data_IF_277750935363
#
_entry.id   IF_277750935363
#
_cell.length_a   1.000
_cell.length_b   1.000
_cell.length_c   1.000
_cell.angle_alpha   90.00
_cell.angle_beta   90.00
_cell.angle_gamma   90.00
#
_symmetry.space_group_name_H-M   'P 1'
#
loop_
_entity.id
_entity.type
_entity.pdbx_description
1 polymer ?
#
# COMPACT_ATOMS: atom_id res chain seq x y z
N UNK A 1 12.61 -26.08 -4.86
CA UNK A 1 13.92 -26.87 -5.61
C UNK A 1 14.52 -26.03 -7.29
N UNK A 2 13.38 -25.35 -7.93
CA UNK A 2 14.02 -24.85 -8.87
C UNK A 2 14.09 -23.24 -8.72
N UNK A 3 13.73 -22.67 -7.29
CA UNK A 3 14.13 -21.21 -7.61
C UNK A 3 15.24 -21.11 -6.64
N UNK A 4 15.99 -21.64 -6.24
CA UNK A 4 17.55 -21.68 -6.16
C UNK A 4 18.48 -21.48 -7.52
N UNK A 5 17.73 -22.60 -8.29
CA UNK A 5 18.81 -22.21 -9.86
C UNK A 5 18.21 -21.07 -10.62
N UNK A 6 16.81 -20.41 -10.33
CA UNK A 6 16.99 -19.12 -11.32
C UNK A 6 17.47 -18.00 -10.18
N UNK A 7 17.42 -17.84 -8.86
CA UNK A 7 18.15 -16.54 -7.73
C UNK A 7 19.36 -16.55 -8.06
N UNK A 8 19.74 -14.74 -8.58
CA UNK A 8 21.14 -15.01 -8.11
C UNK A 8 21.88 -15.20 -7.33
N UNK A 9 22.71 -16.13 -7.12
CA UNK A 9 23.74 -16.28 -6.27
C UNK A 9 24.03 -15.41 -4.89
N UNK A 10 24.36 -14.03 -5.38
CA UNK A 10 24.13 -13.68 -4.50
C UNK A 10 23.46 -12.01 -4.19
N UNK A 11 22.03 -12.28 -4.48
CA UNK A 11 20.82 -11.42 -4.38
C UNK A 11 20.72 -10.60 -3.40
N UNK A 12 21.27 -10.84 -2.51
CA UNK A 12 21.23 -10.16 -1.04
C UNK A 12 22.39 -10.58 -0.01
N UNK A 13 22.99 -8.77 -0.38
CA UNK A 13 24.41 -8.80 0.65
C UNK A 13 24.06 -8.78 2.10
N UNK A 14 25.43 -9.33 2.88
CA UNK A 14 25.71 -9.47 3.97
C UNK A 14 25.56 -8.68 4.89
N UNK A 15 25.05 -7.73 4.79
CA UNK A 15 24.08 -6.61 6.04
C UNK A 15 22.57 -6.80 5.98
N UNK A 16 22.56 -6.59 4.58
CA UNK A 16 20.66 -6.68 4.20
C UNK A 16 20.22 -8.26 5.02
N UNK A 17 21.46 -9.31 5.32
CA UNK A 17 20.87 -10.35 5.57
C UNK A 17 21.17 -10.27 7.20
N UNK A 18 21.71 -9.15 7.71
CA UNK A 18 21.64 -9.29 9.30
C UNK A 18 20.70 -8.11 9.40
N UNK A 19 20.58 -7.57 8.85
CA UNK A 19 19.38 -6.66 8.78
C UNK A 19 17.96 -7.26 9.01
N UNK A 20 17.77 -8.25 8.55
CA UNK A 20 16.48 -9.17 7.75
C UNK A 20 16.45 -10.30 9.39
N UNK A 21 17.45 -11.48 9.54
CA UNK A 21 17.25 -11.71 11.13
C UNK A 21 17.08 -10.98 11.99
N UNK A 22 17.38 -10.19 12.40
CA UNK A 22 17.25 -8.47 13.52
C UNK A 22 15.84 -8.30 13.56
N UNK A 23 15.26 -7.98 12.17
CA UNK A 23 14.02 -7.85 12.01
C UNK A 23 13.13 -8.63 12.20
N UNK A 24 13.34 -10.23 11.60
CA UNK A 24 12.43 -11.31 12.49
C UNK A 24 12.08 -11.29 14.06
N UNK A 25 13.47 -10.71 14.55
CA UNK A 25 13.06 -11.00 16.05
C UNK A 25 12.04 -9.81 16.59
N UNK A 26 11.59 -8.39 16.20
CA UNK A 26 10.29 -8.22 16.15
C UNK A 26 9.44 -7.90 15.77
N UNK A 27 9.12 -9.36 15.51
CA UNK A 27 7.48 -9.52 15.02
C UNK A 27 6.35 -8.79 15.66
N UNK A 28 6.42 -9.10 17.04
CA UNK A 28 5.49 -8.32 17.55
C UNK A 28 4.90 -6.67 17.59
N UNK A 29 6.49 -6.04 17.44
CA UNK A 29 6.35 -4.45 16.64
C UNK A 29 5.58 -4.36 15.27
N UNK A 30 6.38 -5.12 14.52
CA UNK A 30 5.67 -5.40 12.96
C UNK A 30 4.06 -5.91 12.94
N UNK A 31 3.40 -6.68 13.74
CA UNK A 31 2.01 -6.91 14.10
C UNK A 31 1.37 -5.69 14.69
N UNK A 32 2.03 -4.98 15.20
CA UNK A 32 1.11 -3.74 16.20
C UNK A 32 1.29 -2.75 15.09
N UNK A 33 2.03 -2.37 14.11
CA UNK A 33 2.03 -1.82 12.78
C UNK A 33 0.83 -2.05 12.11
N UNK A 34 0.60 -3.55 11.34
CA UNK A 34 -0.51 -3.77 10.69
C UNK A 34 -1.40 -4.12 11.50
N UNK A 35 -1.84 -3.65 12.69
CA UNK A 35 -2.95 -3.82 13.69
C UNK A 35 -3.56 -2.08 13.34
N UNK A 36 -2.50 -1.41 13.26
CA UNK A 36 -2.70 0.03 13.04
C UNK A 36 -3.08 0.46 11.49
N UNK A 37 -2.42 -0.29 10.33
CA UNK A 37 -2.78 -0.18 9.03
C UNK A 37 -4.26 -0.84 8.65
N UNK A 38 -4.86 -1.68 9.48
CA UNK A 38 -6.20 -2.29 9.21
C UNK A 38 -7.29 -1.30 9.70
N UNK A 39 -7.16 -0.58 10.81
CA UNK A 39 -7.82 0.10 11.92
C UNK A 39 -8.06 1.74 10.80
N UNK A 40 -6.90 2.09 10.51
CA UNK A 40 -6.51 3.25 9.73
C UNK A 40 -7.12 3.04 7.85
N UNK A 41 -7.32 1.70 7.72
CA UNK A 41 -7.63 1.16 6.70
C UNK A 41 -9.47 1.22 6.61
N UNK A 42 -10.11 0.72 7.87
CA UNK A 42 -11.51 1.18 8.23
C UNK A 42 -11.61 2.09 8.34
N UNK A 43 -11.11 3.41 8.65
CA UNK A 43 -11.37 4.77 9.10
C UNK A 43 -11.94 5.58 7.52
N UNK A 44 -10.58 4.98 7.14
CA UNK A 44 -10.56 5.83 5.57
C UNK A 44 -11.73 5.20 4.36
N UNK A 45 -11.89 4.05 4.59
CA UNK A 45 -13.31 3.68 3.83
C UNK A 45 -14.54 3.99 4.05
N UNK A 46 -14.50 3.93 5.53
CA UNK A 46 -15.74 5.12 6.24
C UNK A 46 -16.15 6.40 5.99
N UNK A 47 -15.05 6.95 5.36
CA UNK A 47 -14.55 8.48 5.02
C UNK A 47 -14.98 8.55 3.37
N UNK A 48 -14.56 7.41 2.77
CA UNK A 48 -15.16 7.48 1.12
C UNK A 48 -16.28 6.79 0.94
N UNK A 49 -17.19 6.46 1.55
CA UNK A 49 -17.90 5.94 1.58
C UNK A 49 -19.19 6.95 2.11
N UNK A 50 -19.04 8.07 1.90
CA UNK A 50 -19.13 9.62 2.45
C UNK A 50 -19.35 10.40 1.08
N UNK A 51 -18.66 10.30 0.39
CA UNK A 51 -18.06 10.90 -0.39
C UNK A 51 -18.54 10.01 -2.45
N UNK A 52 -18.87 10.64 -3.04
CA UNK A 52 -19.20 10.34 -4.87
C UNK A 52 -18.08 9.57 -5.24
N UNK A 53 -17.84 8.24 -4.66
CA UNK A 53 -17.01 7.54 -5.32
C UNK A 53 -16.81 5.89 -4.44
N UNK A 54 -17.05 5.07 -6.06
CA UNK A 54 -16.68 3.65 -5.86
C UNK A 54 -15.37 3.27 -5.25
N UNK A 55 -15.65 2.35 -3.88
CA UNK A 55 -14.34 2.11 -3.22
C UNK A 55 -14.67 0.30 -3.68
N UNK A 56 -13.86 -0.46 -3.55
CA UNK A 56 -13.13 -2.09 -3.58
C UNK A 56 -13.11 -2.51 -2.13
N UNK A 57 -13.59 -3.77 -2.16
CA UNK A 57 -12.84 -4.47 -0.61
C UNK A 57 -10.87 -4.56 -1.00
N UNK A 58 -10.70 -3.84 0.08
CA UNK A 58 -9.21 -4.26 0.19
C UNK A 58 -8.32 -4.74 1.71
N UNK A 59 -7.51 -5.82 1.49
CA UNK A 59 -7.09 -7.14 2.66
C UNK A 59 -5.12 -6.00 2.18
N UNK A 60 -5.36 -5.15 1.50
CA UNK A 60 -3.76 -4.89 1.61
C UNK A 60 -3.93 -3.30 1.83
N UNK A 61 -2.51 -2.78 2.46
CA UNK A 61 -1.98 -1.26 2.81
C UNK A 61 -2.54 -0.38 2.05
N UNK A 62 -3.44 -0.52 1.14
CA UNK A 62 -4.08 0.67 0.12
C UNK A 62 -5.55 0.44 0.01
N UNK A 63 -6.35 1.39 -0.91
CA UNK A 63 -7.54 1.34 -0.87
C UNK A 63 -7.92 1.76 -2.24
N UNK A 64 -8.52 0.78 -3.34
CA UNK A 64 -8.84 1.56 -4.66
C UNK A 64 -9.97 2.07 -4.40
N UNK A 65 -9.80 3.03 -5.25
CA UNK A 65 -11.62 4.11 -5.43
C UNK A 65 -11.22 4.60 -7.13
N UNK A 66 -12.52 4.84 -7.45
CA UNK A 66 -12.89 5.49 -8.48
C UNK A 66 -14.11 6.49 -8.22
N UNK A 67 -13.42 7.77 -8.70
CA UNK A 67 -14.62 9.24 -8.80
C UNK A 67 -15.69 8.82 -9.61
N UNK A 68 -16.91 9.09 -9.31
CA UNK A 68 -18.17 8.99 -10.02
C UNK A 68 -18.46 10.23 -10.48
N UNK A 69 -18.32 11.54 -9.68
CA UNK A 69 -19.16 12.66 -10.20
C UNK A 69 -17.67 13.80 -11.42
N UNK A 70 -16.93 13.27 -11.28
CA UNK A 70 -15.82 13.61 -12.02
C UNK A 70 -14.71 12.98 -12.42
N UNK A 71 -13.69 13.69 -13.50
CA UNK A 71 -12.75 12.44 -13.77
C UNK A 71 -11.84 11.90 -13.01
N UNK A 72 -11.18 10.77 -12.81
CA UNK A 72 -9.96 10.87 -11.82
C UNK A 72 -8.65 11.68 -11.96
N UNK A 73 -8.47 11.70 -13.23
CA UNK A 73 -7.18 12.15 -13.33
C UNK A 73 -7.34 13.80 -12.92
N UNK A 74 -8.88 14.55 -12.82
CA UNK A 74 -8.75 15.70 -11.93
C UNK A 74 -8.91 15.49 -10.41
N UNK A 75 -9.25 14.72 -9.89
CA UNK A 75 -9.34 14.90 -8.79
C UNK A 75 -7.50 14.61 -8.42
N UNK A 76 -6.62 13.33 -8.80
CA UNK A 76 -5.76 12.92 -9.01
C UNK A 76 -4.94 14.41 -9.01
N UNK A 77 -5.00 15.04 -9.97
CA UNK A 77 -4.21 16.60 -10.24
C UNK A 77 -4.41 17.76 -8.63
N UNK A 78 -5.75 18.03 -8.50
CA UNK A 78 -6.40 17.99 -7.09
C UNK A 78 -5.25 17.71 -5.81
N UNK A 79 -5.77 16.70 -5.94
CA UNK A 79 -4.93 15.90 -4.59
C UNK A 79 -3.02 16.65 -4.58
N UNK A 80 -2.93 15.94 -6.21
CA UNK A 80 -1.34 16.92 -6.16
C UNK A 80 -0.98 18.08 -5.73
N UNK A 81 -1.82 18.88 -6.27
CA UNK A 81 -1.65 20.37 -5.95
C UNK A 81 -1.86 20.80 -4.49
N UNK A 82 -2.63 20.14 -3.81
CA UNK A 82 -2.51 19.68 -2.23
C UNK A 82 -1.10 19.31 -1.41
N UNK A 83 -0.63 18.63 -2.35
CA UNK A 83 1.16 17.79 -2.15
C UNK A 83 0.34 16.94 -1.29
N UNK A 84 -0.88 16.03 -2.15
CA UNK A 84 -0.95 14.44 -1.65
C UNK A 84 -1.06 13.80 -2.81
N UNK A 85 0.16 12.89 -3.20
CA UNK A 85 0.33 12.22 -3.88
C UNK A 85 -0.35 10.93 -3.68
N UNK A 86 -1.00 9.98 -4.87
CA UNK A 86 -1.79 9.13 -4.82
C UNK A 86 -1.62 8.16 -6.02
N UNK A 87 -1.79 6.78 -6.21
CA UNK A 87 -1.17 5.85 -7.36
C UNK A 87 -2.20 6.42 -8.39
N UNK A 88 -2.09 6.72 -9.71
CA UNK A 88 -3.16 7.34 -10.85
C UNK A 88 -3.17 5.51 -11.83
N UNK A 89 -4.02 5.30 -12.17
CA UNK A 89 -4.25 4.30 -12.83
C UNK A 89 -5.38 4.88 -14.05
N UNK A 90 -5.31 5.78 -14.09
CA UNK A 90 -6.40 6.57 -15.40
C UNK A 90 -6.14 6.03 -16.82
N UNK A 91 -5.00 5.64 -16.70
CA UNK A 91 -3.60 5.73 -18.29
C UNK A 91 -3.10 4.20 -18.79
N UNK A 92 -3.77 3.26 -17.73
CA UNK A 92 -3.61 1.72 -17.81
C UNK A 92 -4.55 1.17 -18.69
#
# INVERSE_FOLDING_TARGET
EDLDRVALPYHLDSLKQKIGVIALRHAGAMAERVSILIAERKRLLAGLARLPVTTWPSEANFVLFRTESRPSSEVWQALLDRSVLVRDFTDL
#
